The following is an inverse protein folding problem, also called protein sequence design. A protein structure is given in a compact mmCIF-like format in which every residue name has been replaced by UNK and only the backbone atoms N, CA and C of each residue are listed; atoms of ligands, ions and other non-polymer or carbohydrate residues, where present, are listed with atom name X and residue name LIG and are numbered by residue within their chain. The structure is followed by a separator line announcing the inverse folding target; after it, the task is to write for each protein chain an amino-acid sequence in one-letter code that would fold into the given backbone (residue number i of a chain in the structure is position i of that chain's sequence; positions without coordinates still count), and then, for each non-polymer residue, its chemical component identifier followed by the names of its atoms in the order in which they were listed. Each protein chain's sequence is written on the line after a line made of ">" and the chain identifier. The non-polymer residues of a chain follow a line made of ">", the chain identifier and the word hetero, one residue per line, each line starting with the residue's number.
data_IF_676477704406
#
_entry.id   IF_676477704406
#
_cell.length_a   1.000
_cell.length_b   1.000
_cell.length_c   1.000
_cell.angle_alpha   90.00
_cell.angle_beta   90.00
_cell.angle_gamma   90.00
#
_symmetry.space_group_name_H-M   'P 1'
#
loop_
_entity.id
_entity.type
_entity.pdbx_description
1 polymer ?
#
# COMPACT_ATOMS: atom_id res chain seq x y z
N UNK A 1 0.58 5.33 10.17
CA UNK A 1 1.92 4.02 9.34
C UNK A 1 0.65 3.20 8.24
N UNK A 2 -0.33 2.91 8.69
CA UNK A 2 -1.36 2.67 7.46
C UNK A 2 -1.70 4.17 6.53
N UNK A 3 -1.88 4.77 6.75
CA UNK A 3 -1.61 6.43 6.03
C UNK A 3 -0.54 6.06 5.19
N UNK A 4 0.90 5.60 4.92
CA UNK A 4 1.91 5.97 4.08
C UNK A 4 1.63 4.64 3.39
N UNK A 5 1.49 3.72 3.75
CA UNK A 5 0.72 2.54 2.94
C UNK A 5 -0.55 2.61 1.91
N UNK A 6 -1.43 3.56 2.54
CA UNK A 6 -2.99 3.48 2.01
C UNK A 6 -2.46 4.89 0.66
N UNK A 7 -1.34 5.60 0.82
CA UNK A 7 -0.77 6.53 0.08
C UNK A 7 -0.32 5.96 -1.34
N UNK A 8 0.61 4.63 -0.81
CA UNK A 8 0.93 3.86 -2.28
C UNK A 8 0.60 3.13 -2.88
N UNK A 9 -0.94 2.49 -1.94
CA UNK A 9 -1.79 1.46 -2.58
C UNK A 9 -3.02 2.74 -3.54
N UNK A 10 -3.59 3.16 -3.01
CA UNK A 10 -4.61 4.35 -3.36
C UNK A 10 -4.27 4.54 -4.91
N UNK A 11 -3.41 5.06 -5.60
CA UNK A 11 -2.97 5.20 -7.18
C UNK A 11 -3.26 3.58 -7.34
N UNK A 12 -2.78 2.47 -6.85
CA UNK A 12 -2.52 1.37 -7.66
C UNK A 12 -4.10 0.54 -8.12
N UNK A 13 -4.34 0.98 -7.02
CA UNK A 13 -6.15 0.24 -6.86
C UNK A 13 -6.81 0.91 -7.99
N UNK A 14 -6.51 2.22 -7.69
CA UNK A 14 -7.76 3.12 -8.43
C UNK A 14 -7.45 2.59 -9.89
N UNK A 15 -5.70 2.93 -10.61
CA UNK A 15 -5.78 2.39 -11.74
C UNK A 15 -6.20 1.07 -12.33
N UNK A 16 -6.26 -0.11 -11.12
CA UNK A 16 -6.44 -1.17 -11.44
C UNK A 16 -8.14 -1.27 -11.59
N UNK A 17 -9.08 -0.31 -11.11
CA UNK A 17 -10.55 -0.70 -10.62
C UNK A 17 -10.95 0.58 -12.23
N UNK A 18 -9.79 0.82 -12.69
CA UNK A 18 -10.81 2.07 -14.48
C UNK A 18 -9.95 1.44 -15.37
N UNK A 19 -8.83 0.14 -14.69
CA UNK A 19 -8.51 -0.31 -16.38
C UNK A 19 -9.15 -1.98 -16.30
N UNK A 20 -10.15 -1.94 -15.12
CA UNK A 20 -10.55 -3.13 -15.36
C UNK A 20 -12.07 -3.26 -15.07
N UNK A 21 -12.80 -3.77 -16.02
CA UNK A 21 -14.66 -3.84 -15.84
C UNK A 21 -14.70 -5.52 -14.57
N UNK A 22 -13.89 -5.11 -13.54
CA UNK A 22 -13.89 -6.60 -12.44
C UNK A 22 -14.85 -5.84 -11.28
N UNK A 23 -15.66 -6.86 -10.89
CA UNK A 23 -16.30 -6.87 -9.88
C UNK A 23 -15.80 -7.73 -8.40
N UNK A 24 -14.61 -8.22 -8.60
CA UNK A 24 -13.75 -8.43 -7.71
C UNK A 24 -12.46 -8.31 -7.51
N UNK A 25 -12.06 -7.77 -6.66
CA UNK A 25 -10.21 -8.03 -6.27
C UNK A 25 -10.10 -8.61 -5.04
N UNK A 26 -8.60 -9.13 -5.43
CA UNK A 26 -8.23 -10.02 -4.34
C UNK A 26 -6.63 -9.22 -3.92
N UNK A 27 -6.25 -8.58 -2.44
CA UNK A 27 -5.63 -8.04 -2.05
C UNK A 27 -5.11 -9.25 -0.97
N UNK A 28 -3.39 -9.26 -1.51
CA UNK A 28 -2.77 -10.22 -0.27
C UNK A 28 -1.50 -9.54 0.35
N UNK A 29 -1.86 -9.05 1.59
CA UNK A 29 -0.50 -8.73 2.27
C UNK A 29 -0.13 -9.22 3.49
N UNK A 30 0.97 -8.84 4.34
CA UNK A 30 1.57 -9.55 5.58
C UNK A 30 0.43 -8.55 6.77
N UNK A 31 0.97 -9.57 7.58
CA UNK A 31 -0.47 -9.15 9.08
C UNK A 31 0.51 -8.35 9.63
N UNK A 32 0.82 -7.20 9.30
CA UNK A 32 1.27 -6.03 10.25
C UNK A 32 0.33 -4.77 10.67
N UNK A 33 0.20 -4.90 11.89
CA UNK A 33 -1.26 -4.26 12.49
C UNK A 33 -0.82 -3.04 11.89
N UNK A 34 -0.04 -2.49 12.31
CA UNK A 34 0.25 -0.84 12.29
C UNK A 34 0.10 -0.23 10.70
N UNK A 35 -0.35 -1.15 9.65
CA UNK A 35 0.17 -0.91 8.48
C UNK A 35 -1.34 -1.41 7.80
N UNK A 36 -1.56 -2.61 8.33
CA UNK A 36 -2.77 -2.85 6.86
C UNK A 36 -3.78 -3.62 7.78
N UNK A 37 -3.63 -3.90 8.61
CA UNK A 37 -4.92 -4.75 9.85
C UNK A 37 -5.46 -3.62 10.92
N UNK A 38 -5.61 -2.95 10.58
CA UNK A 38 -6.36 -1.36 11.17
C UNK A 38 -7.63 -1.05 10.70
N UNK A 39 -8.41 -0.40 11.53
CA UNK A 39 -9.58 0.50 10.92
C UNK A 39 -9.80 1.46 9.93
N UNK A 40 -8.38 2.11 9.77
CA UNK A 40 -8.16 2.93 8.57
C UNK A 40 -8.38 1.85 6.47
N UNK A 41 -7.76 0.57 7.12
CA UNK A 41 -7.81 -0.19 6.01
C UNK A 41 -9.59 -0.70 5.75
N UNK A 42 -9.86 -0.47 6.68
CA UNK A 42 -11.33 -1.35 7.07
C UNK A 42 -12.44 0.14 6.40
N UNK A 43 -11.88 1.28 6.92
CA UNK A 43 -12.70 2.31 6.03
C UNK A 43 -12.66 2.36 5.08
N UNK A 44 -11.58 2.46 3.81
CA UNK A 44 -10.58 2.87 2.77
C UNK A 44 -11.23 1.56 1.81
N UNK A 45 -11.15 0.65 2.23
CA UNK A 45 -12.32 -0.57 1.56
C UNK A 45 -13.53 -0.49 1.31
N UNK A 46 -13.94 -0.11 2.17
CA UNK A 46 -15.55 -0.03 2.35
C UNK A 46 -15.89 1.28 1.29
N UNK A 47 -14.92 2.17 1.69
CA UNK A 47 -15.11 3.75 0.51
C UNK A 47 -15.45 2.96 -0.99
N UNK A 48 -14.07 2.58 -0.76
CA UNK A 48 -13.42 1.99 -2.28
C UNK A 48 -14.83 0.82 -3.01
N UNK A 49 -15.40 -0.54 -2.09
CA UNK A 49 -16.52 -0.93 -2.82
C UNK A 49 -17.74 -0.08 -2.58
N UNK A 50 -18.47 1.39 -1.99
CA UNK A 50 -19.13 1.84 -1.79
C UNK A 50 -19.51 2.85 -3.39
N UNK A 51 -18.21 3.27 -3.90
CA UNK A 51 -18.20 4.27 -5.15
C UNK A 51 -17.74 3.60 -6.11
N UNK A 52 -17.25 2.71 -6.10
CA UNK A 52 -16.59 1.68 -7.53
C UNK A 52 -17.59 0.50 -7.67
N UNK A 53 -18.53 0.15 -6.70
CA UNK A 53 -19.23 -0.98 -7.09
C UNK A 53 -18.53 -2.74 -7.04
N UNK A 54 -17.80 -2.84 -5.78
CA UNK A 54 -16.68 -3.60 -6.83
C UNK A 54 -16.52 -4.28 -5.06
N UNK A 55 -16.41 -5.53 -4.89
CA UNK A 55 -15.34 -6.66 -3.67
C UNK A 55 -14.30 -6.37 -3.39
N UNK A 56 -14.10 -6.48 -2.85
CA UNK A 56 -12.39 -6.51 -2.24
C UNK A 56 -12.27 -7.86 -0.81
N UNK A 57 -11.50 -8.43 -1.00
CA UNK A 57 -10.86 -9.55 -0.15
C UNK A 57 -9.58 -9.46 -0.48
N UNK A 58 -9.04 -8.45 1.29
CA UNK A 58 -7.87 -8.30 1.60
C UNK A 58 -7.38 -9.75 2.66
N UNK A 59 -6.62 -10.40 2.13
CA UNK A 59 -6.18 -11.46 2.90
C UNK A 59 -4.93 -11.51 3.83
N UNK A 60 -4.97 -11.84 4.85
CA UNK A 60 -3.95 -11.22 5.76
C UNK A 60 -3.07 -12.62 6.30
N UNK A 61 -1.57 -13.20 5.96
CA UNK A 61 -0.85 -13.81 6.15
C UNK A 61 -0.32 -14.21 7.53
N UNK A 62 -0.13 -15.08 8.34
CA UNK A 62 0.60 -15.41 9.08
C UNK A 62 1.52 -14.87 9.91
N UNK A 63 1.58 -13.98 10.66
CA UNK A 63 3.06 -13.49 11.04
C UNK A 63 4.32 -14.16 11.52
N UNK A 64 5.25 -14.50 10.31
CA UNK A 64 6.15 -15.43 10.56
C UNK A 64 6.63 -16.34 9.35
N UNK A 65 5.37 -16.31 8.52
CA UNK A 65 5.78 -17.05 7.26
C UNK A 65 7.03 -16.32 6.11
N UNK A 66 7.58 -17.30 5.67
CA UNK A 66 8.69 -16.75 4.69
C UNK A 66 8.46 -15.18 3.92
N UNK A 67 9.72 -14.54 3.69
CA UNK A 67 9.77 -13.30 2.79
C UNK A 67 9.47 -13.93 1.26
N UNK A 68 8.14 -13.22 0.99
CA UNK A 68 7.38 -13.34 0.06
C UNK A 68 8.52 -12.26 -1.47
N UNK A 69 7.45 -12.95 -2.37
CA UNK A 69 7.98 -12.26 -3.56
C UNK A 69 7.70 -10.52 -3.69
N UNK A 70 7.21 -9.59 -2.94
CA UNK A 70 7.78 -8.66 -2.14
C UNK A 70 8.77 -8.52 -1.85
N UNK A 71 8.88 -9.01 -0.80
CA UNK A 71 9.99 -9.29 -0.25
C UNK A 71 11.43 -8.87 -1.10
N UNK A 72 11.53 -9.82 -1.91
CA UNK A 72 12.43 -10.59 -2.73
C UNK A 72 12.45 -8.95 -4.03
N UNK A 73 12.00 -8.49 -4.04
CA UNK A 73 11.60 -7.05 -5.07
C UNK A 73 12.32 -5.56 -3.71
N UNK A 74 11.36 -5.44 -2.89
CA UNK A 74 12.08 -4.70 -2.41
C UNK A 74 13.88 -4.97 -1.87
N UNK A 75 14.33 -6.20 -1.59
CA UNK A 75 15.24 -6.43 -1.11
C UNK A 75 16.07 -6.16 -2.58
N UNK A 76 15.93 -6.50 -3.66
CA UNK A 76 16.70 -6.19 -5.00
C UNK A 76 16.91 -4.72 -5.16
N UNK A 77 15.61 -4.10 -5.15
CA UNK A 77 15.86 -2.47 -5.29
C UNK A 77 16.33 -2.26 -4.21
N UNK A 78 16.48 -2.28 -2.54
CA UNK A 78 17.40 -1.69 -1.67
C UNK A 78 18.87 -1.76 -2.34
N UNK A 79 19.37 -3.06 -2.38
CA UNK A 79 20.58 -3.60 -2.70
C UNK A 79 21.51 -2.62 -3.83
N UNK A 80 20.25 -2.47 -4.82
CA UNK A 80 20.54 -1.46 -6.22
C UNK A 80 20.90 0.37 -5.18
N UNK A 81 19.88 0.89 -4.74
CA UNK A 81 20.08 1.82 -4.36
C UNK A 81 21.41 1.53 -3.49
N UNK A 82 21.63 1.01 -2.53
CA UNK A 82 23.10 0.94 -1.80
C UNK A 82 24.22 1.01 -2.06
N UNK A 83 24.18 -0.05 -3.87
CA UNK A 83 25.08 -0.06 -4.85
C UNK A 83 25.34 1.88 -5.45
N UNK A 84 24.51 2.33 -5.90
CA UNK A 84 24.55 3.40 -6.52
C UNK A 84 24.87 4.69 -5.16
N UNK A 85 24.47 4.42 -4.04
CA UNK A 85 25.09 5.18 -3.11
C UNK A 85 26.66 5.07 -2.35
N UNK A 86 26.91 4.12 -2.80
CA UNK A 86 28.54 3.40 -2.52
C UNK A 86 28.93 4.08 -3.73
N UNK A 87 28.78 3.81 -5.16
CA UNK A 87 29.04 4.26 -6.50
C UNK A 87 29.24 6.01 -6.20
N UNK A 88 28.52 6.51 -6.18
CA UNK A 88 28.12 8.21 -5.94
C UNK A 88 28.78 8.21 -4.41
N UNK A 89 29.53 9.24 -4.29
CA UNK A 89 29.56 9.48 -2.81
C UNK A 89 28.47 10.56 -2.97
N UNK A 90 28.08 10.45 -1.04
CA UNK A 90 26.65 10.67 -0.33
C UNK A 90 26.48 12.35 -0.20
N UNK A 91 27.64 13.02 -1.25
CA UNK A 91 27.00 14.20 -1.38
C UNK A 91 26.24 14.66 -2.94
N UNK A 92 26.27 13.11 -4.06
CA UNK A 92 25.74 13.40 -5.31
C UNK A 92 24.38 13.53 -4.98
N UNK A 93 23.45 12.96 -4.14
CA UNK A 93 22.02 13.40 -4.09
C UNK A 93 21.56 14.37 -3.05
N UNK A 94 20.88 15.08 -3.66
CA UNK A 94 20.43 16.26 -3.03
C UNK A 94 18.82 15.62 -2.63
N UNK A 95 18.47 15.23 -3.16
CA UNK A 95 16.90 14.24 -2.88
C UNK A 95 16.73 13.20 -2.83
N UNK A 96 15.67 12.52 -2.39
CA UNK A 96 15.31 10.94 -2.81
C UNK A 96 14.95 10.82 -4.48
N UNK A 97 14.29 12.11 -5.32
CA UNK A 97 14.01 12.30 -6.41
C UNK A 97 15.14 11.44 -7.36
N UNK A 98 16.33 12.03 -7.07
CA UNK A 98 17.48 12.09 -7.65
C UNK A 98 18.00 10.52 -7.73
N UNK A 99 18.09 9.93 -6.49
CA UNK A 99 18.30 8.54 -6.74
C UNK A 99 16.87 7.70 -7.59
N UNK A 100 15.65 7.76 -7.20
CA UNK A 100 14.48 7.24 -8.23
C UNK A 100 15.19 7.51 -9.49
N UNK A 101 15.28 8.72 -9.84
CA UNK A 101 15.63 8.84 -11.57
C UNK A 101 16.70 8.35 -11.88
N UNK A 102 17.65 8.29 -11.12
CA UNK A 102 19.19 7.12 -11.54
C UNK A 102 18.52 5.61 -12.11
N UNK A 103 17.71 5.23 -10.82
CA UNK A 103 17.30 3.79 -10.84
C UNK A 103 16.49 3.35 -11.67
N UNK A 104 15.37 4.64 -11.97
CA UNK A 104 14.41 4.25 -13.46
C UNK A 104 14.80 3.87 -14.61
N UNK A 105 15.80 4.06 -14.72
CA UNK A 105 16.36 3.81 -15.86
C UNK A 105 17.20 2.49 -16.06
N UNK A 106 17.28 1.67 -15.31
CA UNK A 106 17.96 0.62 -14.80
C UNK A 106 17.32 -0.51 -14.13
N UNK A 107 15.73 -0.75 -14.00
CA UNK A 107 14.78 -0.99 -13.56
C UNK A 107 13.75 -1.27 -14.03
N UNK A 108 13.18 -2.46 -14.25
CA UNK A 108 11.52 -2.36 -14.64
C UNK A 108 10.85 -2.58 -13.65
N UNK A 109 11.10 -2.59 -12.35
CA UNK A 109 10.12 -2.27 -11.24
C UNK A 109 9.94 -0.66 -11.11
N UNK A 110 8.51 -0.49 -11.09
CA UNK A 110 8.22 0.78 -11.18
C UNK A 110 8.35 1.52 -10.09
N UNK A 111 8.59 2.60 -9.97
CA UNK A 111 8.98 3.66 -8.91
C UNK A 111 8.38 4.58 -8.92
N UNK A 112 7.27 4.53 -7.59
CA UNK A 112 6.86 6.03 -7.20
C UNK A 112 7.44 6.73 -5.59
N UNK A 113 7.40 7.57 -6.11
CA UNK A 113 7.80 8.93 -5.04
C UNK A 113 6.53 9.26 -4.24
N UNK A 114 6.58 9.63 -3.16
CA UNK A 114 5.56 9.98 -2.67
C UNK A 114 6.10 11.39 -1.56
N UNK A 115 5.67 12.35 -1.36
CA UNK A 115 6.11 13.58 -0.11
C UNK A 115 5.44 13.21 0.97
N UNK A 116 5.39 14.08 1.69
CA UNK A 116 4.64 14.19 3.36
C UNK A 116 3.06 15.00 2.65
N UNK A 117 3.17 15.41 2.28
CA UNK A 117 2.02 16.81 1.73
C UNK A 117 1.06 15.31 1.11
N UNK A 118 1.23 14.25 0.55
CA UNK A 118 0.32 13.64 -0.12
C UNK A 118 0.14 12.51 1.23
N UNK A 119 0.86 11.83 2.45
CA UNK A 119 0.44 11.44 3.35
C UNK A 119 -0.45 12.72 4.16
N UNK A 120 -0.23 13.33 3.93
CA UNK A 120 -1.24 14.57 4.68
C UNK A 120 -2.52 14.57 4.36
N UNK A 121 -2.49 14.93 2.73
CA UNK A 121 -3.96 14.73 1.95
C UNK A 121 -4.62 13.63 1.88
N UNK A 122 -4.41 12.55 2.36
CA UNK A 122 -4.43 11.31 2.56
C UNK A 122 -5.66 11.18 4.13
N UNK A 123 -4.66 11.67 4.90
CA UNK A 123 -5.07 11.72 6.55
C UNK A 123 -6.61 12.53 6.79
N UNK A 124 -6.29 13.79 5.95
CA UNK A 124 -6.65 14.62 5.80
C UNK A 124 -8.26 14.03 5.28
N UNK A 125 -8.61 13.04 4.37
CA UNK A 125 -9.91 12.58 3.92
C UNK A 125 -10.26 11.73 4.58
N UNK A 126 -9.70 11.12 5.68
CA UNK A 126 -10.07 9.78 6.74
C UNK A 126 -10.77 10.29 8.25
N UNK A 127 -11.54 10.11 8.00
CA UNK A 127 -12.51 10.81 9.02
C UNK A 127 -12.00 9.86 10.69
N UNK A 128 -12.37 10.61 11.93
CA UNK A 128 -11.97 10.35 13.33
C UNK A 128 -12.83 8.66 13.32
N UNK A 129 -11.96 7.61 13.11
CA UNK A 129 -12.42 6.15 13.19
C UNK A 129 -12.63 5.59 14.38
N UNK A 130 -13.61 4.91 15.06
CA UNK A 130 -13.67 4.37 16.01
C UNK A 130 -13.04 3.35 16.05
N UNK A 131 -12.00 2.71 17.12
CA UNK A 131 -10.97 1.55 17.38
C UNK A 131 -12.30 0.31 17.52
N UNK A 132 -11.63 -0.71 16.21
CA UNK A 132 -12.06 -2.04 16.03
C UNK A 132 -11.96 -3.22 17.07
N UNK A 133 -12.62 -3.71 18.10
CA UNK A 133 -11.54 -4.67 18.74
C UNK A 133 -11.41 -6.05 18.08
N UNK A 134 -10.41 -6.55 18.39
CA UNK A 134 -9.37 -7.60 17.51
C UNK A 134 -9.18 -7.59 16.17
N UNK A 135 -9.11 -6.21 16.14
CA UNK A 135 -8.55 -6.11 14.71
C UNK A 135 -6.92 -6.75 14.25
N UNK A 136 -6.31 -7.10 15.73
CA UNK A 136 -5.02 -7.98 15.33
C UNK A 136 -4.97 -9.79 14.82
N UNK A 137 -6.09 -9.96 14.99
CA UNK A 137 -6.80 -11.63 15.17
C UNK A 137 -7.27 -11.38 13.45
N UNK A 138 -7.47 -10.57 13.51
CA UNK A 138 -8.31 -10.45 11.92
C UNK A 138 -7.30 -11.21 11.08
N UNK A 139 -7.84 -12.08 10.00
CA UNK A 139 -6.99 -13.07 8.85
C UNK A 139 -7.71 -12.48 7.48
N UNK A 140 -8.54 -12.10 7.34
CA UNK A 140 -9.64 -11.12 5.94
C UNK A 140 -10.11 -10.13 6.36
N UNK A 141 -9.95 -8.85 5.30
CA UNK A 141 -11.15 -8.04 5.64
C UNK A 141 -12.10 -8.07 4.26
N UNK A 142 -13.26 -8.50 4.18
CA UNK A 142 -13.84 -7.90 3.09
C UNK A 142 -14.70 -7.06 3.30
N UNK A 143 -15.05 -6.54 1.95
CA UNK A 143 -15.41 -5.49 1.25
C UNK A 143 -16.50 -5.66 0.62
N UNK A 144 -17.89 -5.40 0.86
CA UNK A 144 -18.87 -5.69 -0.27
C UNK A 144 -19.81 -4.81 -1.08
N UNK A 145 -19.72 -4.35 -2.33
CA UNK A 145 -20.50 -3.65 -2.91
C UNK A 145 -21.94 -3.19 -2.36
N UNK A 146 -22.62 -3.85 -2.15
CA UNK A 146 -24.19 -4.21 -1.29
C UNK A 146 -24.53 -4.18 0.22
N UNK A 147 -23.66 -3.87 0.49
CA UNK A 147 -23.71 -3.84 2.37
C UNK A 147 -24.25 -2.51 2.59
N UNK A 148 -25.42 -2.44 3.05
CA UNK A 148 -26.05 -1.08 3.65
C UNK A 148 -26.38 -1.63 5.26
N UNK A 149 -25.40 -0.71 6.19
CA UNK A 149 -24.87 -1.57 7.61
C UNK A 149 -26.46 -0.52 8.37
N UNK A 150 -27.20 -1.40 8.96
CA UNK A 150 -28.13 -0.60 9.66
C UNK A 150 -27.23 -0.10 10.87
#
# INVERSE_FOLDING_TARGET
>A
MAEVAWTSLQPLLTKLIEQQHKIQIYLISDSLVSQYRNKTSAFMIKQYCKRDKIDINWIFYESGHGKGIPDAVGASLKNKFDQIVVYYSDDAFQAASDLVTTVKNDTETKLFLYEKSDIDVLKEQIPKLKAVKGTARMYELIGRKNEQLY
#
